data_IF_281682662557
#
_entry.id   IF_281682662557
#
_cell.length_a   1.000
_cell.length_b   1.000
_cell.length_c   1.000
_cell.angle_alpha   90.00
_cell.angle_beta   90.00
_cell.angle_gamma   90.00
#
_symmetry.space_group_name_H-M   'P 1'
#
loop_
_entity.id
_entity.type
_entity.pdbx_description
1 polymer ?
#
# COMPACT_ATOMS: atom_id res chain seq x y z
N UNK A 1 -19.23 -21.01 1.59
CA UNK A 1 -18.22 -20.00 2.11
C UNK A 1 -17.97 -19.16 1.22
N UNK A 2 -18.52 -18.01 1.56
CA UNK A 2 -18.10 -16.89 0.28
C UNK A 2 -16.82 -16.38 1.50
N UNK A 3 -15.54 -16.54 0.67
CA UNK A 3 -14.59 -16.03 1.09
C UNK A 3 -14.81 -14.32 0.72
N UNK A 4 -14.37 -13.40 2.12
CA UNK A 4 -14.26 -12.22 1.74
C UNK A 4 -13.32 -11.84 1.20
N UNK A 5 -13.10 -11.63 -0.37
CA UNK A 5 -12.44 -10.64 -1.15
C UNK A 5 -12.35 -8.96 -0.40
N UNK A 6 -11.82 -9.34 1.00
CA UNK A 6 -11.60 -7.55 0.97
C UNK A 6 -10.25 -7.28 -0.08
N UNK A 7 -11.03 -6.46 -0.67
CA UNK A 7 -10.31 -5.70 -1.62
C UNK A 7 -9.07 -5.02 -0.82
N UNK A 8 -7.89 -5.87 -1.62
CA UNK A 8 -6.34 -5.29 -1.16
C UNK A 8 -6.04 -4.45 -1.77
N UNK A 9 -6.80 -3.35 -2.34
CA UNK A 9 -6.66 -2.17 -2.81
C UNK A 9 -6.06 -1.21 -1.90
N UNK A 10 -5.04 -0.96 -2.34
CA UNK A 10 -4.30 -0.06 -1.54
C UNK A 10 -5.21 1.63 -1.54
N UNK A 11 -5.76 1.98 -0.16
CA UNK A 11 -6.50 3.26 0.42
C UNK A 11 -5.83 3.92 0.71
N UNK A 12 -5.75 5.40 -0.22
CA UNK A 12 -5.02 6.38 -0.34
C UNK A 12 -6.03 7.90 -0.11
N UNK A 13 -5.33 8.61 1.23
CA UNK A 13 -6.07 9.18 1.67
C UNK A 13 -5.37 11.02 1.67
N UNK A 14 -6.22 11.71 2.26
CA UNK A 14 -5.74 12.99 2.73
C UNK A 14 -5.90 13.28 3.99
N UNK A 15 -4.85 13.76 5.12
CA UNK A 15 -4.99 14.15 6.16
C UNK A 15 -4.00 14.43 7.25
N UNK A 16 -4.38 15.75 7.62
CA UNK A 16 -3.23 16.64 8.57
C UNK A 16 -2.26 16.88 7.38
N UNK A 17 -2.31 17.59 6.60
CA UNK A 17 -1.59 18.26 5.67
C UNK A 17 -1.27 17.35 4.60
N UNK A 18 -0.94 15.94 4.97
CA UNK A 18 -0.24 15.32 4.32
C UNK A 18 -1.44 14.19 3.73
N UNK A 19 -0.45 13.08 2.62
CA UNK A 19 -0.96 12.10 1.99
C UNK A 19 -0.88 11.01 2.37
N UNK A 20 -1.43 9.95 3.01
CA UNK A 20 -1.42 8.43 3.35
C UNK A 20 -2.03 7.66 2.46
N UNK A 21 -1.41 6.84 2.98
CA UNK A 21 -1.82 5.06 2.15
C UNK A 21 -1.88 4.13 2.88
N UNK A 22 -2.61 2.96 3.14
CA UNK A 22 -2.90 1.74 3.92
C UNK A 22 -2.60 0.77 2.96
N UNK A 23 -1.81 -0.66 3.23
CA UNK A 23 -1.37 -1.35 2.41
C UNK A 23 -0.93 -2.59 3.47
N UNK A 24 -1.45 -3.78 3.21
CA UNK A 24 -0.96 -5.14 3.82
C UNK A 24 -1.41 -4.82 5.67
N UNK A 25 -2.56 -3.90 5.93
CA UNK A 25 -3.04 -3.60 7.08
C UNK A 25 -1.76 -2.70 8.16
N UNK A 26 -0.98 -1.99 7.42
CA UNK A 26 -0.12 -1.02 7.68
C UNK A 26 -0.54 0.20 7.39
N UNK A 27 -0.26 1.55 7.92
CA UNK A 27 -0.23 2.80 7.49
C UNK A 27 0.92 3.82 6.91
N UNK A 28 1.14 4.65 6.01
CA UNK A 28 2.13 4.61 5.38
C UNK A 28 2.11 6.59 4.96
N UNK A 29 3.22 7.31 5.74
CA UNK A 29 2.76 8.73 5.64
C UNK A 29 3.00 9.65 6.59
N UNK A 30 2.70 10.85 6.85
CA UNK A 30 2.54 11.73 5.81
C UNK A 30 3.45 12.06 4.79
N UNK A 31 3.10 11.87 3.58
CA UNK A 31 3.61 12.49 2.24
C UNK A 31 3.29 13.87 1.83
N UNK A 32 3.89 14.81 1.71
CA UNK A 32 3.50 16.24 1.02
C UNK A 32 2.34 15.96 -0.25
N UNK A 33 3.28 15.29 -1.11
CA UNK A 33 2.33 15.32 -2.20
C UNK A 33 2.38 13.82 -3.01
N UNK A 34 1.15 14.28 -3.09
CA UNK A 34 0.17 13.30 -3.87
C UNK A 34 0.67 11.62 -5.02
N UNK A 35 1.75 12.84 -5.59
CA UNK A 35 2.60 11.72 -6.53
C UNK A 35 3.56 10.91 -5.80
N UNK A 36 4.04 11.15 -4.84
CA UNK A 36 5.28 10.66 -3.71
C UNK A 36 4.68 9.61 -3.06
N UNK A 37 3.49 9.88 -2.23
CA UNK A 37 2.68 8.66 -2.18
C UNK A 37 2.23 7.91 -2.41
N UNK A 38 1.92 7.55 -4.02
CA UNK A 38 1.62 7.14 -4.83
C UNK A 38 2.99 6.07 -5.11
N UNK A 39 4.18 6.90 -5.67
CA UNK A 39 5.30 6.42 -5.69
C UNK A 39 5.75 5.28 -4.94
N UNK A 40 5.73 5.53 -3.44
CA UNK A 40 5.95 4.62 -1.80
C UNK A 40 5.21 3.59 -1.89
N UNK A 41 3.85 3.75 -2.66
CA UNK A 41 2.79 2.59 -2.67
C UNK A 41 3.29 1.79 -3.60
N UNK A 42 3.90 2.33 -4.55
CA UNK A 42 4.08 1.15 -5.66
C UNK A 42 5.24 0.51 -5.37
N UNK A 43 6.51 1.14 -4.74
CA UNK A 43 7.58 0.26 -4.08
C UNK A 43 7.05 -0.62 -3.27
N UNK A 44 6.71 -0.51 -2.76
CA UNK A 44 6.07 -1.43 -1.66
C UNK A 44 5.26 -2.36 -1.90
N UNK A 45 4.67 -2.28 -3.06
CA UNK A 45 3.59 -3.47 -3.83
C UNK A 45 4.61 -4.20 -4.63
N UNK A 46 5.43 -3.66 -5.12
CA UNK A 46 6.67 -4.41 -5.51
C UNK A 46 7.36 -5.08 -5.03
N UNK A 47 8.37 -4.77 -3.76
CA UNK A 47 8.62 -5.50 -2.90
C UNK A 47 7.76 -6.85 -2.55
N UNK A 48 6.54 -6.43 -2.07
CA UNK A 48 5.72 -7.07 -1.44
C UNK A 48 5.60 -8.55 -2.29
N UNK A 49 5.50 -8.02 -3.82
CA UNK A 49 5.33 -9.29 -4.36
C UNK A 49 6.89 -10.17 -5.07
N UNK A 50 7.92 -9.44 -4.98
CA UNK A 50 9.04 -10.01 -4.60
C UNK A 50 10.01 -10.99 -4.10
N UNK A 51 9.36 -10.40 -2.90
CA UNK A 51 8.93 -11.83 -1.51
C UNK A 51 8.07 -12.29 -1.64
N UNK A 52 7.26 -12.42 -1.89
CA UNK A 52 6.27 -13.76 -2.43
C UNK A 52 6.88 -14.90 -3.51
N UNK A 53 7.38 -14.12 -4.34
CA UNK A 53 8.04 -14.78 -6.05
C UNK A 53 9.14 -15.67 -4.73
N UNK A 54 9.59 -15.33 -3.38
CA UNK A 54 11.03 -15.74 -2.75
C UNK A 54 10.57 -17.07 -2.18
N UNK A 55 9.95 -16.64 -1.62
CA UNK A 55 9.56 -17.72 -0.29
C UNK A 55 8.47 -18.89 -1.21
N UNK A 56 7.75 -18.49 -2.22
CA UNK A 56 7.13 -19.82 -3.01
C UNK A 56 8.06 -20.33 -3.93
N UNK A 57 9.68 -20.77 -3.83
CA UNK A 57 10.56 -21.72 -4.33
C UNK A 57 10.61 -22.45 -3.06
#
# INVERSE_FOLDING_TARGET
>A
MRGVYKSQHPFVWFEESGWWFKVFGECFGPYPELPEARYNLLVIQGLSQQLRQAIAK
#
